data_IF_377857113125
#
_entry.id   IF_377857113125
#
_cell.length_a   1.000
_cell.length_b   1.000
_cell.length_c   1.000
_cell.angle_alpha   90.00
_cell.angle_beta   90.00
_cell.angle_gamma   90.00
#
_symmetry.space_group_name_H-M   'P 1'
#
loop_
_entity.id
_entity.type
_entity.pdbx_description
1 polymer ?
#
# COMPACT_ATOMS: atom_id res chain seq x y z
N UNK A 1 6.65 57.61 -1.84
CA UNK A 1 5.57 56.45 -3.26
C UNK A 1 6.12 55.62 -3.92
N UNK A 2 5.09 54.33 -2.94
CA UNK A 2 6.00 53.13 -2.87
C UNK A 2 4.99 52.01 -3.71
N UNK A 3 5.80 51.63 -5.03
CA UNK A 3 4.88 51.26 -6.00
C UNK A 3 5.19 49.40 -5.62
N UNK A 4 3.74 48.74 -4.42
CA UNK A 4 4.19 47.34 -3.95
C UNK A 4 3.75 46.79 -5.79
N UNK A 5 3.76 45.71 -6.33
CA UNK A 5 3.23 44.92 -6.96
C UNK A 5 2.08 44.16 -6.43
N UNK A 6 0.92 44.36 -7.06
CA UNK A 6 -0.40 43.93 -6.58
C UNK A 6 -0.48 41.99 -6.57
N UNK A 7 -0.17 41.52 -5.94
CA UNK A 7 -0.17 40.13 -5.74
C UNK A 7 -1.48 39.61 -6.11
N UNK A 8 -2.03 39.55 -6.95
CA UNK A 8 -3.80 38.65 -7.17
C UNK A 8 -3.38 37.51 -6.95
N UNK A 9 -4.04 37.20 -5.56
CA UNK A 9 -4.06 35.62 -5.61
C UNK A 9 -4.73 35.19 -7.17
N UNK A 10 -4.14 34.24 -8.21
CA UNK A 10 -4.65 33.94 -9.35
C UNK A 10 -5.29 32.42 -8.51
N UNK A 11 -6.77 32.69 -9.01
CA UNK A 11 -7.84 31.33 -8.57
C UNK A 11 -7.43 30.43 -9.51
N UNK A 12 -6.43 29.72 -9.53
CA UNK A 12 -6.19 27.92 -9.69
C UNK A 12 -6.98 27.78 -8.37
N UNK A 13 -8.15 27.24 -8.40
CA UNK A 13 -8.25 26.02 -8.02
C UNK A 13 -7.62 25.09 -8.08
N UNK A 14 -6.82 24.25 -7.80
CA UNK A 14 -5.98 23.15 -8.05
C UNK A 14 -7.07 22.23 -8.03
N UNK A 15 -7.60 22.24 -8.70
CA UNK A 15 -8.52 20.68 -9.11
C UNK A 15 -7.24 19.42 -8.45
N UNK A 16 -7.78 19.27 -6.88
CA UNK A 16 -6.43 18.21 -5.90
C UNK A 16 -7.28 16.61 -6.54
N UNK A 17 -6.11 16.48 -7.57
CA UNK A 17 -6.06 15.27 -7.86
C UNK A 17 -6.86 14.28 -7.70
N UNK A 18 -8.17 13.95 -7.21
CA UNK A 18 -8.58 13.03 -6.50
C UNK A 18 -8.41 11.63 -6.99
N UNK A 19 -7.13 10.77 -5.73
CA UNK A 19 -7.05 9.67 -5.95
C UNK A 19 -7.87 8.65 -6.20
N UNK A 20 -7.44 7.49 -6.91
CA UNK A 20 -8.84 6.77 -7.67
C UNK A 20 -9.40 6.33 -6.59
N UNK A 21 -10.45 5.85 -6.53
CA UNK A 21 -11.44 4.74 -5.16
C UNK A 21 -10.24 3.62 -5.04
N UNK A 22 -10.24 3.01 -5.96
CA UNK A 22 -9.20 1.45 -5.97
C UNK A 22 -8.19 1.92 -5.21
N UNK A 23 -7.15 3.23 -5.61
CA UNK A 23 -5.81 2.90 -5.23
C UNK A 23 -5.98 3.81 -3.69
N UNK A 24 -7.01 4.29 -3.30
CA UNK A 24 -7.27 4.54 -1.69
C UNK A 24 -7.84 3.19 -1.12
N UNK A 25 -8.42 2.49 -2.16
CA UNK A 25 -9.04 0.95 -1.11
C UNK A 25 -7.59 0.28 -0.93
N UNK A 26 -6.84 0.12 -2.43
CA UNK A 26 -5.44 -0.83 -2.32
C UNK A 26 -4.31 -0.33 -1.10
N UNK A 27 -4.67 1.19 -0.97
CA UNK A 27 -3.63 1.52 0.19
C UNK A 27 -4.19 1.13 1.60
N UNK A 28 -5.72 0.95 1.61
CA UNK A 28 -6.20 0.73 3.31
C UNK A 28 -5.95 -0.48 3.33
N UNK A 29 -5.82 -1.51 2.67
CA UNK A 29 -5.29 -2.33 2.73
C UNK A 29 -4.24 -3.19 2.57
N UNK A 30 -3.38 -2.69 2.23
CA UNK A 30 -2.09 -2.31 2.39
C UNK A 30 -1.57 -1.81 3.66
N UNK A 31 -2.41 -0.90 4.45
CA UNK A 31 -2.24 -0.50 5.89
C UNK A 31 -2.57 -1.42 6.69
N UNK A 32 -4.13 -2.08 6.87
CA UNK A 32 -4.41 -2.98 7.43
C UNK A 32 -2.99 -4.59 7.52
N UNK A 33 -2.60 -5.08 6.19
CA UNK A 33 -1.79 -6.14 6.42
C UNK A 33 -0.32 -5.54 7.27
N UNK A 34 0.09 -4.34 6.91
CA UNK A 34 1.36 -3.85 7.90
C UNK A 34 0.99 -3.66 8.99
N UNK A 35 0.03 -3.04 9.59
CA UNK A 35 -0.61 -3.18 10.54
C UNK A 35 -0.46 -5.16 11.52
N UNK A 36 -1.17 -5.74 11.05
CA UNK A 36 -0.96 -7.45 11.23
C UNK A 36 0.35 -7.92 11.32
N UNK A 37 1.37 -7.75 10.44
CA UNK A 37 2.22 -7.84 10.36
C UNK A 37 2.87 -7.14 11.38
N UNK A 38 3.19 -6.08 11.86
CA UNK A 38 3.60 -5.42 13.17
C UNK A 38 3.30 -5.88 14.53
N UNK A 39 1.57 -6.41 14.75
CA UNK A 39 1.66 -7.01 15.71
C UNK A 39 2.57 -8.59 15.44
N UNK A 40 2.94 -9.27 15.07
CA UNK A 40 3.38 -10.27 14.61
C UNK A 40 5.43 -10.29 14.68
N UNK A 41 5.34 -9.12 15.01
CA UNK A 41 7.06 -8.50 15.04
C UNK A 41 7.66 -8.16 14.23
N UNK A 42 6.96 -7.96 12.68
CA UNK A 42 7.26 -7.98 11.16
C UNK A 42 7.12 -6.57 10.85
N UNK A 43 8.54 -6.20 10.52
CA UNK A 43 8.69 -4.60 9.83
C UNK A 43 8.02 -4.64 8.65
N UNK A 44 7.79 -3.70 7.89
CA UNK A 44 7.28 -3.69 6.41
C UNK A 44 7.46 -2.01 5.79
N UNK A 45 7.33 -1.61 5.05
CA UNK A 45 7.38 -0.63 4.41
C UNK A 45 6.50 -0.23 2.94
N UNK A 46 5.81 0.67 3.19
CA UNK A 46 4.53 1.08 2.28
C UNK A 46 5.34 2.00 0.99
N UNK A 47 5.06 1.76 -0.43
CA UNK A 47 5.80 2.76 -1.28
C UNK A 47 5.14 2.82 -2.43
N UNK A 48 5.44 3.62 -3.57
CA UNK A 48 4.66 3.70 -4.95
C UNK A 48 5.57 2.69 -6.05
N UNK A 49 5.40 2.33 -6.76
CA UNK A 49 6.12 1.75 -7.52
C UNK A 49 6.16 2.56 -8.50
N UNK A 50 6.64 2.02 -9.81
CA UNK A 50 7.12 3.47 -11.17
C UNK A 50 6.12 3.61 -11.72
N UNK A 51 4.90 2.74 -11.60
CA UNK A 51 3.46 3.13 -12.20
C UNK A 51 2.58 3.69 -11.38
N UNK A 52 3.07 4.27 -10.46
CA UNK A 52 2.38 4.75 -8.78
C UNK A 52 1.64 3.78 -7.90
N UNK A 53 1.50 3.12 -8.62
CA UNK A 53 0.88 1.76 -7.44
C UNK A 53 1.46 1.27 -5.98
N UNK A 54 0.29 0.85 -5.06
CA UNK A 54 1.20 1.04 -3.71
C UNK A 54 1.33 -0.67 -3.53
N UNK A 55 2.42 -0.48 -3.51
CA UNK A 55 3.02 -1.99 -2.88
C UNK A 55 3.59 -1.75 -1.86
N UNK A 56 4.08 -3.01 -0.55
CA UNK A 56 3.99 -3.27 0.41
C UNK A 56 5.12 -4.49 0.38
N UNK A 57 6.19 -3.53 1.12
CA UNK A 57 7.78 -4.39 0.92
C UNK A 57 8.08 -5.00 2.25
N UNK A 58 8.00 -6.29 2.34
CA UNK A 58 8.42 -7.01 3.90
C UNK A 58 9.28 -7.95 3.48
N UNK A 59 10.68 -6.96 4.80
CA UNK A 59 12.27 -8.20 4.35
C UNK A 59 11.41 -9.32 5.29
N UNK A 60 12.21 -10.09 4.08
CA UNK A 60 12.38 -11.38 4.24
C UNK A 60 13.75 -11.94 4.79
N UNK A 61 13.50 -12.64 6.23
CA UNK A 61 14.72 -12.91 6.62
C UNK A 61 15.44 -13.71 6.69
N UNK A 62 14.88 -14.99 5.97
CA UNK A 62 15.67 -16.07 5.29
C UNK A 62 16.24 -15.81 3.54
N UNK A 63 16.28 -14.75 3.21
CA UNK A 63 16.71 -14.50 1.63
C UNK A 63 16.82 -12.68 2.26
N UNK A 64 18.48 -12.38 2.04
CA UNK A 64 19.24 -11.38 1.72
C UNK A 64 18.12 -10.25 0.95
N UNK A 65 16.69 -9.92 0.82
CA UNK A 65 15.83 -9.40 -0.14
C UNK A 65 14.36 -9.11 0.55
N UNK A 66 13.45 -7.84 -0.16
CA UNK A 66 12.02 -8.07 0.79
C UNK A 66 11.51 -8.76 -1.16
N UNK A 67 9.96 -8.78 -0.31
CA UNK A 67 9.02 -9.26 -0.92
C UNK A 67 8.08 -8.49 -0.97
N UNK A 68 8.24 -8.23 -2.27
CA UNK A 68 6.85 -7.02 -2.39
C UNK A 68 5.24 -7.67 -2.53
N UNK A 69 4.43 -7.11 -1.60
CA UNK A 69 3.15 -7.23 -1.28
C UNK A 69 2.47 -6.42 -2.12
N UNK A 70 1.10 -6.78 -3.17
CA UNK A 70 0.11 -6.27 -3.87
C UNK A 70 -1.13 -6.23 -3.28
N UNK A 71 -2.11 -5.25 -3.58
CA UNK A 71 -3.44 -5.54 -3.17
C UNK A 71 -4.40 -5.64 -4.57
N UNK A 72 -4.75 -6.62 -5.09
CA UNK A 72 -5.26 -6.60 -6.16
C UNK A 72 -7.11 -6.55 -5.91
N UNK A 73 -7.44 -6.14 -7.03
CA UNK A 73 -8.94 -6.31 -7.24
C UNK A 73 -9.48 -7.26 -8.56
N UNK A 74 -10.19 -8.61 -7.88
CA UNK A 74 -10.04 -9.68 -8.54
C UNK A 74 -11.81 -9.77 -8.56
N UNK A 75 -12.40 -9.99 -9.25
CA UNK A 75 -13.94 -10.56 -9.89
C UNK A 75 -15.11 -10.58 -8.41
N UNK A 76 -14.38 -11.03 -7.56
CA UNK A 76 -15.38 -11.49 -6.63
C UNK A 76 -14.70 -10.54 -5.33
N UNK A 77 -13.63 -9.77 -5.36
CA UNK A 77 -13.18 -8.94 -4.27
C UNK A 77 -11.70 -8.68 -4.55
N UNK A 78 -11.18 -8.47 -3.28
CA UNK A 78 -9.78 -7.87 -3.26
C UNK A 78 -8.81 -9.23 -2.27
N UNK A 79 -7.33 -9.07 -3.01
CA UNK A 79 -6.49 -10.19 -2.72
C UNK A 79 -5.09 -9.78 -2.16
N UNK A 80 -4.70 -10.01 -1.43
CA UNK A 80 -3.30 -10.14 -0.93
C UNK A 80 -2.40 -11.05 -2.33
N UNK A 81 -1.51 -10.37 -2.77
CA UNK A 81 -0.59 -11.46 -3.58
C UNK A 81 1.05 -10.99 -3.35
N UNK A 82 1.45 -12.22 -3.31
CA UNK A 82 3.09 -12.32 -2.89
C UNK A 82 3.73 -13.57 -3.45
N UNK A 83 5.35 -13.64 -3.85
CA UNK A 83 5.67 -14.26 -4.54
C UNK A 83 5.40 -15.35 -6.20
N UNK A 84 4.68 -14.39 -6.54
CA UNK A 84 3.76 -14.85 -7.83
C UNK A 84 2.90 -16.34 -7.98
N UNK A 85 2.64 -17.04 -6.44
CA UNK A 85 2.26 -18.07 -6.27
C UNK A 85 1.12 -17.97 -4.87
N UNK A 86 1.50 -17.12 -3.93
CA UNK A 86 0.25 -17.58 -2.58
C UNK A 86 -0.53 -15.49 -2.97
N UNK A 87 -1.61 -16.50 -2.23
CA UNK A 87 -3.12 -15.50 -2.41
C UNK A 87 -3.57 -15.77 -1.07
N UNK A 88 -3.92 -14.17 -1.07
CA UNK A 88 -4.95 -14.54 0.42
C UNK A 88 -6.05 -13.80 0.35
N UNK A 89 -7.46 -13.97 0.06
CA UNK A 89 -8.17 -12.68 0.23
C UNK A 89 -8.15 -11.86 1.26
N UNK A 90 -9.02 -10.65 0.62
CA UNK A 90 -7.72 -9.19 1.96
C UNK A 90 -8.92 -9.02 3.20
N UNK A 91 -10.41 -10.23 2.72
CA UNK A 91 -11.07 -10.18 4.98
C UNK A 91 -9.74 -11.05 5.39
N UNK A 92 -9.54 -12.14 5.09
CA UNK A 92 -8.55 -13.09 5.98
C UNK A 92 -7.32 -12.22 6.35
N UNK A 93 -6.99 -10.80 6.71
CA UNK A 93 -5.62 -10.27 6.93
C UNK A 93 -4.81 -11.19 8.22
N UNK A 94 -5.55 -11.34 8.79
CA UNK A 94 -4.26 -12.35 9.56
C UNK A 94 -3.68 -13.50 8.97
N UNK A 95 -4.38 -14.17 8.48
CA UNK A 95 -3.82 -15.35 8.02
C UNK A 95 -3.04 -15.00 6.80
N UNK A 96 -3.27 -14.00 6.22
CA UNK A 96 -2.01 -13.35 5.20
C UNK A 96 -0.65 -13.24 5.55
N UNK A 97 -0.63 -11.93 6.70
CA UNK A 97 0.07 -12.00 8.10
C UNK A 97 0.99 -12.88 8.57
N UNK A 98 0.19 -14.07 9.01
CA UNK A 98 1.02 -14.95 9.64
C UNK A 98 1.79 -15.99 8.59
N UNK A 99 1.33 -16.07 6.90
CA UNK A 99 1.66 -16.47 5.89
C UNK A 99 2.75 -15.82 5.63
N UNK A 100 2.59 -14.73 5.48
CA UNK A 100 3.98 -14.01 5.38
C UNK A 100 4.79 -13.73 6.19
N UNK A 101 4.74 -13.88 7.37
CA UNK A 101 5.56 -13.59 8.51
C UNK A 101 6.26 -14.88 9.06
N UNK A 102 5.83 -16.54 7.86
CA UNK A 102 6.73 -17.57 8.14
C UNK A 102 6.19 -18.39 9.51
N UNK A 103 4.87 -17.65 10.28
CA UNK A 103 4.33 -18.22 11.73
C UNK A 103 3.46 -19.61 11.30
N UNK A 104 2.42 -19.37 10.14
CA UNK A 104 1.74 -20.67 9.87
C UNK A 104 2.44 -21.33 9.08
N UNK A 105 2.19 -22.87 10.01
CA UNK A 105 2.56 -23.98 9.40
C UNK A 105 1.77 -24.60 8.26
#
# INVERSE_FOLDING_TARGET
MVNLPNCSPSGGRGDVMSVPLETRQRLELLVRLMVGLRSLGRGSVLYLDGRAEPVLSVPVLSRRRSMAVLAAQERDGWSYLWDAVHRTPAGAVRIAAEQIAGVAR
#
